data_IF_402776473209
#
_entry.id   IF_402776473209
#
_cell.length_a   1.000
_cell.length_b   1.000
_cell.length_c   1.000
_cell.angle_alpha   90.00
_cell.angle_beta   90.00
_cell.angle_gamma   90.00
#
_symmetry.space_group_name_H-M   'P 1'
#
loop_
_entity.id
_entity.type
_entity.pdbx_description
1 polymer ?
#
# COMPACT_ATOMS: atom_id res chain seq x y z
N UNK A 1 26.95 2.34 19.14
CA UNK A 1 26.57 1.83 17.91
C UNK A 1 25.04 1.97 18.34
N UNK A 2 24.83 1.32 19.63
CA UNK A 2 23.16 1.03 19.87
C UNK A 2 23.16 2.42 20.58
N UNK A 3 23.74 3.80 20.49
CA UNK A 3 23.22 4.70 21.58
C UNK A 3 22.41 5.65 20.83
N UNK A 4 22.41 4.98 19.45
CA UNK A 4 21.40 6.05 18.57
C UNK A 4 19.79 5.43 18.59
N UNK A 5 19.91 4.31 19.45
CA UNK A 5 18.26 3.56 19.49
C UNK A 5 17.67 4.58 19.99
N UNK A 6 18.11 4.82 21.16
CA UNK A 6 17.77 5.82 22.40
C UNK A 6 17.30 7.68 21.95
N UNK A 7 17.94 8.05 20.67
CA UNK A 7 18.13 8.94 20.30
C UNK A 7 16.88 9.76 18.77
N UNK A 8 16.63 10.47 18.90
CA UNK A 8 15.69 10.94 18.18
C UNK A 8 15.52 11.00 16.56
N UNK A 9 16.53 10.40 16.16
CA UNK A 9 16.94 9.97 14.32
C UNK A 9 16.93 8.37 14.37
N UNK A 10 17.10 7.89 15.90
CA UNK A 10 16.74 6.20 15.55
C UNK A 10 15.27 5.93 15.84
N UNK A 11 14.66 7.31 16.60
CA UNK A 11 12.84 6.68 16.29
C UNK A 11 12.30 7.14 15.55
N UNK A 12 13.03 7.97 14.78
CA UNK A 12 12.15 8.62 13.24
C UNK A 12 12.24 7.48 12.90
N UNK A 13 13.93 6.85 12.32
CA UNK A 13 14.20 5.74 11.42
C UNK A 13 13.13 4.91 11.60
N UNK A 14 12.80 4.31 12.76
CA UNK A 14 11.88 3.11 13.37
C UNK A 14 10.48 3.60 13.09
N UNK A 15 9.75 4.24 13.86
CA UNK A 15 8.84 4.87 13.07
C UNK A 15 8.67 5.54 11.32
N UNK A 16 9.51 5.88 10.90
CA UNK A 16 9.32 5.86 9.59
C UNK A 16 9.12 4.06 8.61
N UNK A 17 10.04 3.35 8.97
CA UNK A 17 9.89 1.74 8.58
C UNK A 17 8.15 1.29 9.20
N UNK A 18 8.12 1.46 10.51
CA UNK A 18 6.37 1.51 10.64
C UNK A 18 5.25 1.92 10.06
N UNK A 19 5.24 3.32 9.42
CA UNK A 19 4.37 3.50 8.80
C UNK A 19 4.67 3.38 7.66
N UNK A 20 5.54 2.95 6.90
CA UNK A 20 5.40 2.54 5.62
C UNK A 20 5.20 1.00 5.45
N UNK A 21 5.77 0.56 6.46
CA UNK A 21 5.98 -1.07 6.33
C UNK A 21 3.99 -1.50 6.60
N UNK A 22 3.86 -1.12 8.10
CA UNK A 22 1.89 -0.75 8.18
C UNK A 22 0.89 -0.40 7.35
N UNK A 23 1.63 0.72 6.66
CA UNK A 23 0.71 1.66 5.65
C UNK A 23 0.51 0.84 4.79
N UNK A 24 1.16 0.01 4.35
CA UNK A 24 1.46 -0.45 2.67
C UNK A 24 0.72 -1.95 2.73
N UNK A 25 0.74 -2.61 4.09
CA UNK A 25 0.60 -3.58 4.07
C UNK A 25 -0.93 -3.93 3.85
N UNK A 26 -2.00 -3.41 4.13
CA UNK A 26 -3.53 -3.35 3.93
C UNK A 26 -3.75 -3.08 2.50
N UNK A 27 -3.20 -1.82 1.23
CA UNK A 27 -3.13 -1.49 0.44
C UNK A 27 -2.62 -2.46 -0.30
N UNK A 28 -1.33 -3.65 -0.33
CA UNK A 28 -1.13 -4.66 -0.97
C UNK A 28 -1.83 -5.51 -0.92
N UNK A 29 -2.38 -6.07 0.44
CA UNK A 29 -3.55 -7.17 0.45
C UNK A 29 -4.50 -6.69 -0.54
N UNK A 30 -5.27 -5.57 -0.43
CA UNK A 30 -6.20 -5.12 -1.06
C UNK A 30 -6.16 -5.44 -2.54
N UNK A 31 -4.67 -5.11 -2.76
CA UNK A 31 -4.55 -5.07 -4.57
C UNK A 31 -4.78 -6.29 -4.74
N UNK A 32 -3.93 -7.05 -3.76
CA UNK A 32 -3.56 -8.47 -4.14
C UNK A 32 -5.36 -9.56 -3.99
N UNK A 33 -6.15 -8.97 -3.33
CA UNK A 33 -7.69 -9.86 -3.30
C UNK A 33 -8.46 -8.90 -4.83
N UNK A 34 -8.17 -8.04 -4.73
CA UNK A 34 -8.83 -7.58 -5.48
C UNK A 34 -8.91 -8.30 -7.22
N UNK A 35 -7.09 -8.13 -7.41
CA UNK A 35 -6.71 -8.61 -8.95
C UNK A 35 -7.23 -10.00 -8.37
N UNK A 36 -7.21 -11.20 -7.52
CA UNK A 36 -7.81 -12.09 -7.73
C UNK A 36 -9.33 -12.37 -7.86
N UNK A 37 -9.81 -11.31 -7.61
CA UNK A 37 -11.07 -11.72 -7.81
C UNK A 37 -11.58 -11.43 -8.98
N UNK A 38 -11.39 -10.04 -9.39
CA UNK A 38 -11.43 -9.92 -10.70
C UNK A 38 -11.16 -11.49 -11.96
N UNK A 39 -10.27 -11.64 -11.86
CA UNK A 39 -9.35 -12.66 -11.96
C UNK A 39 -10.50 -13.94 -12.28
N UNK A 40 -11.45 -14.17 -11.08
CA UNK A 40 -11.96 -15.31 -11.22
C UNK A 40 -13.49 -14.88 -11.63
N UNK A 41 -13.66 -13.32 -11.82
CA UNK A 41 -14.73 -12.53 -12.28
C UNK A 41 -14.56 -12.66 -13.69
N UNK A 42 -13.26 -12.97 -14.37
CA UNK A 42 -13.28 -12.44 -15.67
C UNK A 42 -13.12 -14.17 -16.68
N UNK A 43 -12.71 -15.34 -14.98
CA UNK A 43 -13.11 -16.48 -16.43
C UNK A 43 -14.65 -17.00 -16.02
N UNK A 44 -15.07 -16.06 -15.64
CA UNK A 44 -16.61 -17.15 -15.61
C UNK A 44 -17.68 -16.07 -16.16
N UNK A 45 -17.14 -14.46 -16.96
CA UNK A 45 -17.62 -13.73 -17.72
C UNK A 45 -16.62 -13.39 -18.53
N UNK A 46 -15.98 -13.75 -19.81
CA UNK A 46 -15.08 -13.36 -20.69
C UNK A 46 -15.77 -11.50 -21.22
N UNK A 47 -17.13 -11.88 -21.47
CA UNK A 47 -17.57 -10.68 -22.16
C UNK A 47 -17.56 -9.50 -21.41
N UNK A 48 -17.30 -9.66 -20.14
CA UNK A 48 -17.24 -8.32 -19.43
C UNK A 48 -15.71 -7.90 -18.30
N UNK A 49 -14.82 -8.77 -20.03
CA UNK A 49 -13.48 -8.31 -19.85
C UNK A 49 -13.30 -6.80 -19.07
N UNK A 50 -13.74 -5.89 -19.92
CA UNK A 50 -13.73 -4.25 -20.33
C UNK A 50 -13.83 -3.62 -18.71
N UNK A 51 -15.23 -4.25 -18.46
CA UNK A 51 -15.72 -3.67 -17.26
C UNK A 51 -15.26 -4.18 -16.10
N UNK A 52 -14.57 -5.11 -15.83
CA UNK A 52 -13.90 -5.67 -14.94
C UNK A 52 -12.59 -5.47 -15.08
N UNK A 53 -11.73 -5.04 -16.02
CA UNK A 53 -10.78 -3.88 -15.96
C UNK A 53 -10.37 -2.91 -15.16
N UNK A 54 -11.88 -2.30 -15.36
CA UNK A 54 -11.82 -0.63 -15.57
C UNK A 54 -12.15 -0.72 -13.86
N UNK A 55 -13.12 -1.07 -13.64
CA UNK A 55 -13.12 -1.41 -11.81
C UNK A 55 -12.11 -1.61 -11.12
N UNK A 56 -10.99 -2.87 -11.72
CA UNK A 56 -10.42 -3.08 -10.68
C UNK A 56 -8.86 -2.08 -10.83
N UNK A 57 -8.76 -1.56 -12.10
CA UNK A 57 -7.77 -0.44 -12.15
C UNK A 57 -8.35 0.96 -11.39
N UNK A 58 -9.42 1.35 -10.98
CA UNK A 58 -9.97 2.32 -10.33
C UNK A 58 -9.90 1.54 -8.61
N UNK A 59 -10.26 0.79 -8.27
CA UNK A 59 -9.81 0.12 -6.83
C UNK A 59 -8.68 -0.02 -6.68
N UNK A 60 -7.88 -0.54 -7.46
CA UNK A 60 -6.40 -0.65 -6.98
C UNK A 60 -5.57 0.55 -7.32
N UNK A 61 -6.13 1.53 -7.63
CA UNK A 61 -5.30 3.00 -7.65
C UNK A 61 -5.62 3.55 -6.48
N UNK A 62 -7.06 3.13 -5.61
CA UNK A 62 -7.43 3.96 -4.65
C UNK A 62 -6.68 3.52 -3.65
N UNK A 63 -6.50 1.85 -3.87
CA UNK A 63 -5.80 1.16 -2.45
C UNK A 63 -4.25 2.09 -2.76
N UNK A 64 -3.69 1.91 -3.61
CA UNK A 64 -2.35 2.69 -4.16
C UNK A 64 -1.90 3.85 -3.42
N UNK A 65 -3.53 5.07 -3.52
CA UNK A 65 -3.26 6.29 -2.95
C UNK A 65 -2.66 6.18 -1.29
N UNK A 66 -3.64 5.04 -0.94
CA UNK A 66 -3.55 5.15 0.36
C UNK A 66 -2.11 4.61 1.13
N UNK A 67 -1.37 4.15 0.34
CA UNK A 67 -0.06 3.53 0.25
C UNK A 67 1.16 5.08 -0.34
N UNK A 68 0.55 5.38 -1.02
CA UNK A 68 1.04 6.79 -1.42
C UNK A 68 1.62 7.71 0.03
N UNK A 69 0.12 7.89 0.58
CA UNK A 69 -0.08 8.83 1.87
C UNK A 69 0.90 8.80 2.86
N UNK A 70 0.95 6.79 3.25
CA UNK A 70 2.02 6.15 3.95
C UNK A 70 3.35 6.22 3.73
N UNK A 71 3.42 6.23 2.38
CA UNK A 71 4.83 6.45 1.85
C UNK A 71 5.12 7.98 2.16
N UNK A 72 4.93 9.07 2.13
CA UNK A 72 4.76 10.35 2.41
C UNK A 72 5.00 10.85 3.75
N UNK A 73 4.43 10.40 4.44
CA UNK A 73 4.37 10.25 6.25
C UNK A 73 5.40 10.07 6.38
N UNK A 74 6.34 8.72 5.73
CA UNK A 74 7.41 7.98 6.42
C UNK A 74 8.33 8.97 5.93
N UNK A 75 8.38 9.76 5.15
CA UNK A 75 9.01 11.07 4.27
C UNK A 75 9.30 12.07 5.10
N UNK A 76 8.13 12.49 5.84
CA UNK A 76 8.12 13.30 6.41
C UNK A 76 8.52 13.33 7.96
N UNK A 77 8.32 11.94 8.40
CA UNK A 77 9.08 11.47 9.72
C UNK A 77 10.63 11.23 9.55
N UNK A 78 11.22 10.84 8.68
CA UNK A 78 12.51 10.68 8.33
C UNK A 78 13.60 11.99 8.61
N UNK A 79 12.36 13.15 7.86
CA UNK A 79 12.92 14.59 7.77
C UNK A 79 13.01 15.31 8.71
N UNK A 80 12.30 15.44 9.99
CA UNK A 80 11.78 15.77 10.68
C UNK A 80 12.36 15.67 12.23
#
# INVERSE_FOLDING_TARGET
MFDGITDASAINYFASALAIGLGSLGPALGIGLAVKGAMDALGRNPEAAGDIRTTMIIGAALAEAVAIYAFVIAIIILFV
#
